data_IF_081434216916
#
_entry.id   IF_081434216916
#
_cell.length_a   1.000
_cell.length_b   1.000
_cell.length_c   1.000
_cell.angle_alpha   90.00
_cell.angle_beta   90.00
_cell.angle_gamma   90.00
#
_symmetry.space_group_name_H-M   'P 1'
#
loop_
_entity.id
_entity.type
_entity.pdbx_description
1 polymer ?
#
# COMPACT_ATOMS: atom_id res chain seq x y z
N UNK A 1 -13.36 -2.10 6.52
CA UNK A 1 -13.19 -0.97 5.89
C UNK A 1 -12.35 -1.13 4.56
N UNK A 2 -12.67 -0.86 3.35
CA UNK A 2 -12.18 -1.32 2.32
C UNK A 2 -11.36 -1.05 2.30
N UNK A 3 -10.97 0.76 2.72
CA UNK A 3 -9.45 1.35 2.38
C UNK A 3 -8.28 0.88 2.73
N UNK A 4 -8.97 -0.87 3.73
CA UNK A 4 -7.47 -1.12 4.22
C UNK A 4 -7.34 -2.43 3.54
N UNK A 5 -8.15 -2.69 2.30
CA UNK A 5 -7.74 -4.16 1.44
C UNK A 5 -6.92 -3.67 0.67
N UNK A 6 -6.08 -4.98 0.06
CA UNK A 6 -5.64 -5.05 -1.38
C UNK A 6 -5.85 -4.44 -2.44
N UNK A 7 -5.60 -3.92 -3.96
CA UNK A 7 -6.01 -3.80 -4.59
C UNK A 7 -6.74 -4.76 -5.63
N UNK A 8 -6.66 -6.13 -5.66
CA UNK A 8 -7.47 -7.38 -5.65
C UNK A 8 -8.89 -7.51 -4.88
N UNK A 9 -9.38 -6.56 -4.12
CA UNK A 9 -10.23 -7.11 -3.14
C UNK A 9 -11.54 -7.84 -4.06
N UNK A 10 -11.58 -7.52 -4.97
CA UNK A 10 -13.42 -7.64 -6.11
C UNK A 10 -12.80 -9.11 -6.85
N UNK A 11 -11.63 -9.41 -6.67
CA UNK A 11 -11.47 -11.11 -7.37
C UNK A 11 -10.83 -11.78 -6.70
N UNK A 12 -11.62 -12.97 -7.08
CA UNK A 12 -12.01 -14.59 -6.64
C UNK A 12 -10.54 -15.16 -5.34
N UNK A 13 -9.81 -14.20 -5.60
CA UNK A 13 -8.35 -15.03 -4.75
C UNK A 13 -7.53 -14.20 -4.89
N UNK A 14 -6.78 -13.84 -3.91
CA UNK A 14 -5.40 -12.88 -3.56
C UNK A 14 -4.31 -13.35 -3.91
N UNK A 15 -3.69 -12.31 -4.93
CA UNK A 15 -2.54 -12.29 -5.60
C UNK A 15 -1.33 -11.84 -5.32
N UNK A 16 -0.14 -12.51 -4.96
CA UNK A 16 0.85 -11.36 -4.66
C UNK A 16 1.73 -10.87 -5.62
N UNK A 17 2.23 -9.84 -5.66
CA UNK A 17 2.96 -9.04 -6.72
C UNK A 17 3.84 -10.24 -7.96
N UNK A 18 4.59 -11.21 -6.69
CA UNK A 18 5.05 -12.51 -7.33
C UNK A 18 4.52 -13.13 -8.11
N UNK A 19 3.16 -13.66 -6.96
CA UNK A 19 1.76 -14.61 -8.14
C UNK A 19 1.19 -13.84 -9.51
N UNK A 20 1.53 -12.45 -9.62
CA UNK A 20 1.19 -11.88 -10.84
C UNK A 20 2.20 -11.66 -11.70
N UNK A 21 3.48 -12.10 -11.57
CA UNK A 21 4.37 -11.82 -12.25
C UNK A 21 4.70 -13.25 -12.71
N UNK A 22 4.27 -14.18 -12.51
CA UNK A 22 4.50 -15.59 -12.66
C UNK A 22 3.43 -16.19 -13.26
N UNK A 23 2.21 -15.90 -12.82
CA UNK A 23 1.13 -16.02 -13.73
C UNK A 23 0.69 -15.28 -15.17
N UNK A 24 1.05 -13.87 -15.32
CA UNK A 24 0.70 -13.11 -16.08
C UNK A 24 2.46 -12.39 -16.77
N UNK A 25 3.05 -12.70 -16.98
CA UNK A 25 4.36 -12.55 -17.19
C UNK A 25 4.25 -10.99 -18.41
N UNK A 26 3.59 -11.80 -19.18
CA UNK A 26 2.97 -10.14 -20.49
C UNK A 26 2.56 -9.02 -20.26
N UNK A 27 2.00 -9.34 -18.81
CA UNK A 27 1.28 -8.10 -18.17
C UNK A 27 2.09 -7.28 -16.69
N UNK A 28 2.88 -7.89 -17.12
CA UNK A 28 3.84 -7.41 -15.34
C UNK A 28 3.93 -5.97 -15.70
N UNK A 29 4.68 -5.45 -16.75
CA UNK A 29 5.23 -4.34 -16.85
C UNK A 29 3.33 -3.00 -16.98
N UNK A 30 2.35 -3.52 -17.48
CA UNK A 30 1.14 -3.36 -17.39
C UNK A 30 0.70 -3.20 -15.51
N UNK A 31 1.15 -4.06 -14.83
CA UNK A 31 0.85 -4.15 -13.21
C UNK A 31 1.82 -3.40 -12.38
N UNK A 32 2.75 -2.95 -13.39
CA UNK A 32 3.96 -2.05 -12.44
C UNK A 32 3.61 -0.60 -12.48
N UNK A 33 2.96 -0.21 -13.84
CA UNK A 33 2.52 0.84 -13.76
C UNK A 33 1.19 1.14 -13.64
N UNK A 34 0.10 0.30 -13.69
CA UNK A 34 -1.01 0.85 -12.22
C UNK A 34 -1.85 -1.03 -11.82
N UNK A 35 -1.40 -0.94 -10.93
CA UNK A 35 -2.22 -2.27 -10.34
C UNK A 35 -3.52 -2.15 -10.25
N UNK A 36 -4.36 -1.12 -9.54
CA UNK A 36 -5.60 -0.82 -10.41
C UNK A 36 -6.30 -0.82 -11.47
N UNK A 37 -5.81 -0.19 -12.29
CA UNK A 37 -6.47 -0.70 -13.62
C UNK A 37 -5.86 -1.95 -14.17
N UNK A 38 -4.95 -2.80 -13.74
CA UNK A 38 -4.58 -4.27 -13.68
C UNK A 38 -5.58 -5.07 -13.57
N UNK A 39 -6.21 -4.61 -12.13
CA UNK A 39 -7.54 -5.53 -12.02
C UNK A 39 -8.52 -4.68 -12.30
N UNK A 40 -9.24 -3.85 -13.05
CA UNK A 40 -10.49 -3.08 -13.84
C UNK A 40 -10.54 -2.04 -12.72
N UNK A 41 -9.85 -1.77 -11.70
CA UNK A 41 -10.23 -0.45 -10.70
C UNK A 41 -9.87 0.98 -11.53
N UNK A 42 -10.36 1.74 -11.34
CA UNK A 42 -9.58 3.34 -11.32
C UNK A 42 -8.23 3.75 -10.04
N UNK A 43 -7.23 4.16 -10.79
CA UNK A 43 -6.37 4.43 -9.86
C UNK A 43 -6.70 5.42 -8.66
N UNK A 44 -7.63 6.66 -8.82
CA UNK A 44 -7.90 7.53 -8.22
C UNK A 44 -8.92 7.26 -7.35
N UNK A 45 -9.98 6.27 -7.47
CA UNK A 45 -11.28 5.76 -6.63
C UNK A 45 -9.91 5.15 -5.69
N UNK A 46 -8.96 4.12 -6.18
CA UNK A 46 -8.46 3.23 -5.14
C UNK A 46 -7.89 3.84 -4.02
N UNK A 47 -6.86 5.05 -4.77
CA UNK A 47 -6.06 5.79 -3.81
C UNK A 47 -7.32 6.52 -2.68
N UNK A 48 -7.86 7.19 -2.75
CA UNK A 48 -8.95 8.22 -2.17
C UNK A 48 -9.67 7.32 -1.54
N UNK A 49 -10.00 5.82 -1.69
CA UNK A 49 -10.34 5.10 -1.20
C UNK A 49 -9.43 4.41 0.29
N UNK A 50 -8.31 4.34 0.19
CA UNK A 50 -7.09 3.34 0.75
C UNK A 50 -7.12 4.93 1.75
N UNK A 51 -6.80 6.36 1.30
CA UNK A 51 -6.34 7.68 1.99
C UNK A 51 -7.59 8.38 3.04
N UNK A 52 -8.92 7.93 3.10
CA UNK A 52 -10.52 7.90 3.70
C UNK A 52 -9.84 6.95 4.71
N UNK A 53 -9.64 5.30 4.28
CA UNK A 53 -9.79 4.59 5.27
C UNK A 53 -8.72 4.64 6.49
N UNK A 54 -7.30 5.69 6.32
CA UNK A 54 -6.44 5.77 6.96
C UNK A 54 -6.62 6.98 7.92
N UNK A 55 -7.19 8.05 6.55
CA UNK A 55 -7.67 9.22 7.76
C UNK A 55 -8.80 8.92 8.80
N UNK A 56 -9.95 8.10 8.81
CA UNK A 56 -10.58 7.22 9.50
C UNK A 56 -10.05 6.84 10.79
N UNK A 57 -8.95 5.96 10.51
CA UNK A 57 -8.22 5.47 11.79
C UNK A 57 -7.75 6.50 12.15
N UNK A 58 -6.96 7.52 12.15
CA UNK A 58 -6.47 8.65 12.60
C UNK A 58 -6.84 9.50 13.23
N UNK A 59 -8.59 9.74 12.82
CA UNK A 59 -9.46 10.55 13.19
C UNK A 59 -9.42 10.22 14.81
N UNK A 60 -8.98 8.79 15.39
CA UNK A 60 -9.95 8.61 16.85
C UNK A 60 -8.80 8.96 17.61
N UNK A 61 -9.04 10.35 18.65
CA UNK A 61 -9.00 11.08 19.33
C UNK A 61 -8.15 10.28 20.90
N UNK A 62 -8.45 9.06 20.86
CA UNK A 62 -7.98 8.14 22.40
C UNK A 62 -6.07 7.88 22.10
N UNK A 63 -5.75 7.64 20.89
CA UNK A 63 -4.49 6.55 20.62
C UNK A 63 -3.87 7.70 20.19
N UNK A 64 -2.49 7.58 20.77
CA UNK A 64 -1.47 8.44 20.54
C UNK A 64 -0.35 6.94 19.11
N UNK A 65 -0.45 5.63 19.57
CA UNK A 65 0.09 5.06 18.48
C UNK A 65 -1.02 3.94 17.99
N UNK A 66 -0.91 3.90 16.97
CA UNK A 66 -1.88 2.72 16.23
C UNK A 66 -1.12 1.39 15.56
N UNK A 67 -1.74 0.60 15.40
CA UNK A 67 -1.13 -0.54 14.34
C UNK A 67 -1.74 -0.80 13.46
N UNK A 68 -1.69 -0.55 12.30
CA UNK A 68 -2.78 -0.76 11.20
C UNK A 68 -1.80 -2.12 10.36
N UNK A 69 -2.68 -2.96 10.37
CA UNK A 69 -2.43 -4.08 9.35
C UNK A 69 -3.30 -4.22 7.90
N UNK A 70 -2.44 -4.26 6.97
CA UNK A 70 -2.96 -3.77 5.78
C UNK A 70 -2.04 -4.66 4.86
N UNK A 71 -2.17 -4.50 3.37
CA UNK A 71 -1.46 -5.17 2.14
C UNK A 71 0.09 -4.31 1.69
N UNK A 72 0.24 -4.77 1.17
CA UNK A 72 1.34 -3.87 -0.11
C UNK A 72 1.02 -2.86 -1.15
N UNK A 73 -0.47 -2.60 -1.55
CA UNK A 73 -0.66 -1.31 -2.80
C UNK A 73 -1.18 -0.25 -1.46
N UNK A 74 -2.07 -0.48 -0.16
CA UNK A 74 -2.07 0.66 0.44
C UNK A 74 -1.53 1.35 1.45
N UNK A 75 -0.49 0.38 1.84
CA UNK A 75 0.79 1.08 2.40
C UNK A 75 1.60 1.93 1.56
N UNK A 76 1.79 1.53 0.48
CA UNK A 76 2.65 2.52 -0.98
C UNK A 76 1.44 3.75 -0.88
N UNK A 77 0.44 3.74 -1.17
CA UNK A 77 -0.28 4.41 -1.88
C UNK A 77 -0.06 5.36 -0.40
N UNK A 78 -0.06 5.38 0.70
CA UNK A 78 -0.23 6.24 2.07
C UNK A 78 1.45 7.06 1.99
N UNK A 79 2.41 5.97 1.40
CA UNK A 79 3.77 5.95 1.21
C UNK A 79 3.80 7.71 0.03
N UNK A 80 3.26 7.12 -1.09
CA UNK A 80 3.38 8.21 -2.07
C UNK A 80 2.91 9.41 -1.68
N UNK A 81 1.32 9.30 -1.31
CA UNK A 81 0.68 10.28 -0.98
C UNK A 81 1.71 11.33 0.22
N UNK A 82 2.27 10.77 1.20
CA UNK A 82 3.13 11.32 1.82
C UNK A 82 4.13 12.21 1.36
N UNK A 83 4.87 11.56 0.54
CA UNK A 83 6.07 11.94 -0.22
C UNK A 83 5.34 12.71 -1.74
N UNK A 84 3.87 13.49 -1.55
CA UNK A 84 3.89 14.22 -2.42
C UNK A 84 3.86 12.95 -4.26
N UNK A 85 4.50 12.13 -4.33
CA UNK A 85 4.30 11.32 -5.77
C UNK A 85 2.67 11.17 -6.01
N UNK A 86 2.61 11.05 -7.06
CA UNK A 86 1.74 10.51 -8.26
C UNK A 86 2.07 9.41 -8.92
N UNK A 87 2.95 9.04 -8.96
CA UNK A 87 3.79 8.04 -9.73
C UNK A 87 4.85 7.33 -9.92
N UNK A 88 4.96 5.81 -9.66
CA UNK A 88 6.33 5.65 -10.04
C UNK A 88 7.84 5.44 -9.25
N UNK A 89 7.26 5.17 -7.80
CA UNK A 89 8.62 4.73 -6.65
C UNK A 89 8.56 3.26 -6.79
N UNK A 90 10.14 2.85 -7.44
CA UNK A 90 10.52 1.55 -7.11
C UNK A 90 10.60 0.64 -5.29
N UNK A 91 9.36 1.16 -4.47
CA UNK A 91 9.52 0.06 -3.01
C UNK A 91 8.82 -0.88 -3.56
N UNK A 92 9.16 -2.04 -2.74
CA UNK A 92 9.11 -3.03 -1.83
C UNK A 92 8.34 -3.15 -0.77
N UNK A 93 6.92 -3.34 -0.72
CA UNK A 93 6.51 -3.65 0.76
C UNK A 93 6.35 -5.28 1.25
N UNK A 94 7.93 -5.74 1.91
CA UNK A 94 7.75 -7.36 2.25
C UNK A 94 7.12 -7.47 3.33
N UNK A 95 6.65 -8.53 2.81
CA UNK A 95 5.60 -9.73 4.06
C UNK A 95 5.84 -9.51 5.62
N UNK A 96 4.94 -9.08 6.60
CA UNK A 96 5.40 -8.50 7.87
C UNK A 96 6.63 -7.85 8.05
N UNK A 97 6.81 -6.97 6.86
CA UNK A 97 7.57 -5.39 7.22
C UNK A 97 6.63 -4.65 8.14
N UNK A 98 7.50 -3.78 8.76
CA UNK A 98 6.99 -2.37 9.60
C UNK A 98 6.88 -1.11 8.66
N UNK A 99 6.73 -0.57 8.27
CA UNK A 99 6.35 0.92 8.27
C UNK A 99 5.55 1.82 9.12
N UNK A 100 7.08 3.12 9.83
CA UNK A 100 6.36 3.82 10.25
C UNK A 100 6.36 5.15 9.81
N UNK A 101 5.02 6.36 10.48
CA UNK A 101 4.61 7.04 10.40
C UNK A 101 4.26 8.00 11.53
N UNK A 102 4.68 9.19 11.29
CA UNK A 102 3.83 9.88 12.37
C UNK A 102 3.46 11.46 12.22
N UNK A 103 2.40 11.94 12.57
CA UNK A 103 1.37 13.45 12.19
C UNK A 103 0.51 13.12 12.95
N UNK A 104 -0.54 14.52 12.59
CA UNK A 104 -1.67 14.32 12.91
C UNK A 104 -2.79 14.57 11.95
N UNK A 105 -2.67 14.54 10.94
CA UNK A 105 -3.53 14.00 9.87
C UNK A 105 -3.11 13.58 8.54
N UNK A 106 -3.70 12.86 7.97
CA UNK A 106 -3.10 12.17 6.80
C UNK A 106 -2.33 12.83 5.85
N UNK A 107 -2.45 14.13 5.66
CA UNK A 107 -1.90 15.21 5.11
C UNK A 107 -0.64 15.70 5.71
N UNK A 108 -0.36 15.71 7.27
CA UNK A 108 0.80 15.80 7.73
C UNK A 108 1.13 14.70 8.62
N UNK A 109 1.59 13.69 7.84
CA UNK A 109 1.93 12.11 8.16
C UNK A 109 3.74 12.83 7.24
N UNK A 110 4.45 12.15 8.53
CA UNK A 110 5.96 12.07 7.75
C UNK A 110 6.24 10.63 7.87
N UNK A 111 7.29 10.28 7.22
CA UNK A 111 8.12 9.10 6.98
C UNK A 111 9.38 8.43 8.09
N UNK A 112 9.37 7.92 9.01
CA UNK A 112 9.96 7.30 9.90
C UNK A 112 11.01 6.27 9.43
N UNK A 113 10.31 5.59 8.97
CA UNK A 113 11.20 4.27 8.38
C UNK A 113 9.98 3.13 7.30
N UNK A 114 10.40 2.71 6.76
CA UNK A 114 10.18 1.88 5.36
C UNK A 114 10.77 0.84 5.27
N UNK A 115 9.66 -0.53 5.42
CA UNK A 115 9.94 -1.47 4.98
C UNK A 115 11.19 -2.11 6.26
N UNK A 116 10.91 -2.10 7.49
CA UNK A 116 11.70 -2.67 8.44
C UNK A 116 11.87 -4.15 8.73
N UNK A 117 12.58 -4.96 8.15
CA UNK A 117 12.10 -6.54 8.68
C UNK A 117 13.79 -6.59 9.15
N UNK A 118 13.22 -8.00 10.78
CA UNK A 118 13.95 -8.62 11.04
C UNK A 118 15.01 -9.81 10.58
N UNK A 119 14.07 -10.57 9.28
CA UNK A 119 14.93 -11.42 8.21
C UNK A 119 15.52 -10.51 6.77
N UNK A 120 17.20 -10.38 6.71
CA UNK A 120 17.00 -10.13 5.69
C UNK A 120 16.70 -10.63 4.84
N UNK A 121 16.16 -10.24 3.68
CA UNK A 121 15.77 -10.47 2.06
C UNK A 121 16.97 -11.76 1.68
N UNK A 122 16.21 -12.89 1.28
CA UNK A 122 17.51 -13.62 0.19
C UNK A 122 17.80 -12.81 -0.99
N UNK A 123 18.39 -12.52 -1.02
CA UNK A 123 18.95 -11.96 -2.55
C UNK A 123 18.75 -13.33 -3.64
N UNK A 124 17.88 -12.93 -4.46
CA UNK A 124 17.44 -13.59 -5.39
C UNK A 124 18.22 -13.44 -6.64
#
# INVERSE_FOLDING_TARGET
MDGLAEVDLYTDRYRSPETIRKENPGRWEEFQISPARFFGRDDDEFRDGVLRGFAAILADPKQSTIAVFSHGMPIKTVLLHILGLTTAVKFTIGQCSVTRVTGESIDALRIESVNETLISPRAS
#
